data_IF_244156537007
#
_entry.id   IF_244156537007
#
_cell.length_a   1.000
_cell.length_b   1.000
_cell.length_c   1.000
_cell.angle_alpha   90.00
_cell.angle_beta   90.00
_cell.angle_gamma   90.00
#
_symmetry.space_group_name_H-M   'P 1'
#
loop_
_entity.id
_entity.type
_entity.pdbx_description
1 polymer ?
#
# COMPACT_ATOMS: atom_id res chain seq x y z
N UNK A 1 -0.15 -17.49 -11.62
CA UNK A 1 -1.13 -16.36 -10.75
C UNK A 1 -1.13 -15.18 -11.40
N UNK A 2 -3.05 -15.27 -11.54
CA UNK A 2 -3.03 -13.37 -12.25
C UNK A 2 -3.48 -12.34 -11.51
N UNK A 3 -2.33 -11.36 -12.04
CA UNK A 3 -2.16 -10.25 -11.11
C UNK A 3 -3.87 -9.51 -11.20
N UNK A 4 -3.85 -9.00 -9.96
CA UNK A 4 -4.96 -7.72 -10.33
C UNK A 4 -4.62 -6.70 -11.06
N UNK A 5 -6.24 -6.89 -11.75
CA UNK A 5 -5.96 -5.42 -12.75
C UNK A 5 -6.10 -3.84 -11.96
N UNK A 6 -5.14 -3.32 -11.71
CA UNK A 6 -5.09 -1.88 -11.36
C UNK A 6 -5.44 -0.71 -12.53
N UNK A 7 -6.69 -0.24 -12.76
CA UNK A 7 -6.98 0.93 -13.30
C UNK A 7 -6.63 2.44 -13.09
N UNK A 8 -6.05 3.10 -13.25
CA UNK A 8 -6.49 4.69 -13.19
C UNK A 8 -7.53 5.46 -13.77
N UNK A 9 -8.50 5.97 -13.77
CA UNK A 9 -9.69 5.92 -13.84
C UNK A 9 -9.38 7.81 -14.14
N UNK A 10 -8.46 8.29 -12.62
CA UNK A 10 -8.42 9.96 -13.09
C UNK A 10 -7.75 10.31 -11.91
N UNK A 11 -6.82 11.30 -12.47
CA UNK A 11 -5.69 12.30 -11.00
C UNK A 11 -5.83 13.14 -11.43
N UNK A 12 -5.86 14.10 -10.69
CA UNK A 12 -5.55 15.79 -10.58
C UNK A 12 -4.89 16.54 -9.46
N UNK A 13 -4.38 17.57 -9.51
CA UNK A 13 -3.27 18.48 -8.81
C UNK A 13 -4.47 18.85 -7.82
N UNK A 14 -4.16 18.26 -6.45
CA UNK A 14 -5.08 19.49 -5.32
C UNK A 14 -4.52 20.50 -4.95
N UNK A 15 -3.07 20.25 -4.61
CA UNK A 15 -2.51 21.72 -4.04
C UNK A 15 -1.28 21.95 -4.93
N UNK A 16 -0.75 23.07 -5.25
CA UNK A 16 0.60 23.00 -6.12
C UNK A 16 1.11 24.54 -5.51
N UNK A 17 2.04 24.99 -5.06
CA UNK A 17 2.40 25.74 -4.33
C UNK A 17 4.00 25.92 -4.71
N UNK A 18 4.51 27.15 -5.41
CA UNK A 18 5.50 27.19 -6.01
C UNK A 18 6.19 28.57 -5.32
N UNK A 19 7.23 29.22 -4.57
CA UNK A 19 7.58 30.20 -3.98
C UNK A 19 9.23 30.34 -4.73
N UNK A 20 9.28 30.92 -5.79
CA UNK A 20 10.88 31.46 -6.55
C UNK A 20 11.55 32.48 -4.89
N UNK A 21 12.59 32.38 -4.70
CA UNK A 21 13.36 33.46 -3.61
C UNK A 21 14.81 33.89 -3.91
N UNK A 22 14.83 35.22 -4.43
CA UNK A 22 15.81 35.74 -4.82
C UNK A 22 17.45 34.92 -4.51
N UNK A 23 17.59 34.04 -3.42
CA UNK A 23 18.28 33.07 -3.23
C UNK A 23 18.97 32.82 -3.94
N UNK A 24 20.24 32.85 -5.04
CA UNK A 24 20.91 32.24 -6.14
C UNK A 24 22.35 31.39 -5.19
N UNK A 25 21.92 29.88 -4.82
CA UNK A 25 23.03 29.37 -3.99
C UNK A 25 22.54 27.89 -4.70
N UNK A 26 23.86 27.39 -4.76
CA UNK A 26 23.73 25.65 -4.71
C UNK A 26 23.91 25.08 -3.99
N UNK A 27 23.55 25.15 -2.74
CA UNK A 27 23.18 24.62 -1.93
C UNK A 27 21.39 24.24 -2.31
N UNK A 28 20.63 24.38 -2.15
CA UNK A 28 19.49 24.63 -3.07
C UNK A 28 19.54 22.65 -3.58
N UNK A 29 19.91 22.46 -4.25
CA UNK A 29 20.55 21.21 -4.90
C UNK A 29 20.29 20.06 -3.85
N UNK A 30 20.85 20.37 -2.77
CA UNK A 30 21.09 19.61 -1.42
C UNK A 30 20.28 19.66 -0.66
N UNK A 31 19.19 19.77 -0.35
CA UNK A 31 17.94 19.54 0.14
C UNK A 31 17.17 18.50 -0.45
N UNK A 32 16.76 17.10 0.27
CA UNK A 32 16.00 16.39 -0.30
C UNK A 32 14.83 16.42 -0.18
N UNK A 33 13.41 16.53 -1.23
CA UNK A 33 12.47 16.49 -0.85
C UNK A 33 11.98 15.47 0.02
N UNK A 34 11.10 16.08 0.56
CA UNK A 34 9.98 15.52 1.50
C UNK A 34 9.01 14.69 1.03
N UNK A 35 8.75 13.12 0.78
CA UNK A 35 8.00 12.66 -0.33
C UNK A 35 6.85 11.98 0.94
N UNK A 36 5.28 12.16 0.69
CA UNK A 36 4.15 11.22 1.58
C UNK A 36 3.52 10.89 0.27
N UNK A 37 2.78 9.51 0.89
CA UNK A 37 2.20 8.96 0.23
C UNK A 37 0.93 8.11 1.03
N UNK A 38 -0.27 8.25 0.79
CA UNK A 38 -1.40 7.60 1.69
C UNK A 38 -2.38 7.25 0.34
N UNK A 39 -2.74 5.71 0.94
CA UNK A 39 -3.68 5.34 -0.19
C UNK A 39 -4.97 4.62 0.98
N UNK A 40 -5.70 4.60 0.54
CA UNK A 40 -7.46 4.12 0.64
C UNK A 40 -8.34 3.40 0.01
N UNK A 41 -8.52 2.43 0.41
CA UNK A 41 -9.01 1.12 -0.11
C UNK A 41 -10.37 1.49 0.60
N UNK A 42 -11.43 1.30 -0.57
CA UNK A 42 -13.05 1.15 0.16
C UNK A 42 -14.31 0.10 -0.07
N UNK A 43 -14.72 -0.25 0.41
CA UNK A 43 -16.00 -1.72 0.13
C UNK A 43 -16.21 -1.92 -1.54
N UNK A 44 -16.57 -0.68 -2.04
CA UNK A 44 -16.43 -0.59 -3.15
C UNK A 44 -15.71 -1.16 -4.19
N UNK A 45 -13.97 -1.44 -3.50
CA UNK A 45 -13.17 -1.50 -4.54
C UNK A 45 -11.93 -0.05 -4.91
N UNK A 46 -12.60 0.63 -5.30
CA UNK A 46 -12.34 1.55 -4.96
C UNK A 46 -11.22 2.08 -4.36
N UNK A 47 -9.85 2.01 -5.16
CA UNK A 47 -8.50 2.37 -4.15
C UNK A 47 -8.20 4.45 -4.64
N UNK A 48 -8.31 4.98 -3.65
CA UNK A 48 -7.72 6.85 -3.18
C UNK A 48 -6.03 6.65 -3.37
N UNK A 49 -5.67 6.93 -3.92
CA UNK A 49 -3.94 7.89 -3.22
C UNK A 49 -3.83 9.21 -3.42
N UNK A 50 -2.85 9.76 -2.69
CA UNK A 50 -2.40 10.98 -2.22
C UNK A 50 -0.93 10.85 -2.22
N UNK A 51 -0.45 11.58 -3.40
CA UNK A 51 1.35 11.84 -3.05
C UNK A 51 1.53 13.07 -2.92
N UNK A 52 2.29 13.37 -1.91
CA UNK A 52 2.39 14.63 -1.81
C UNK A 52 4.32 14.70 -1.51
N UNK A 53 4.50 16.12 -1.99
CA UNK A 53 5.66 16.78 -2.07
C UNK A 53 5.92 18.03 -1.57
N UNK A 54 6.81 18.51 -0.54
CA UNK A 54 7.40 19.41 0.19
C UNK A 54 9.05 19.59 -0.12
N UNK A 55 9.62 20.57 -0.63
CA UNK A 55 10.76 20.63 -1.01
C UNK A 55 11.39 21.92 -0.91
N UNK A 56 12.11 22.24 -0.24
CA UNK A 56 13.35 23.64 -0.17
C UNK A 56 12.67 24.18 1.51
N UNK A 57 12.77 25.20 1.46
CA UNK A 57 12.38 26.06 2.35
C UNK A 57 12.23 27.79 1.93
N UNK A 58 11.23 28.47 2.49
CA UNK A 58 10.94 29.17 2.06
C UNK A 58 11.75 30.57 2.73
N UNK A 59 12.64 31.17 1.67
CA UNK A 59 13.72 31.91 1.73
C UNK A 59 15.09 32.06 1.84
N UNK A 60 15.34 30.56 1.85
CA UNK A 60 16.42 29.97 2.74
C UNK A 60 17.06 28.87 1.28
N UNK A 61 15.94 28.49 0.04
CA UNK A 61 16.25 27.78 -1.14
C UNK A 61 16.04 28.65 -2.26
N UNK A 62 16.33 28.32 -3.46
CA UNK A 62 16.26 28.79 -4.57
C UNK A 62 14.28 28.86 -4.92
N UNK A 63 13.75 27.70 -4.61
CA UNK A 63 12.14 27.47 -4.79
C UNK A 63 12.38 26.58 -3.47
N UNK A 64 10.51 26.86 -2.53
CA UNK A 64 10.06 26.38 -1.87
C UNK A 64 8.82 25.66 -2.81
N UNK A 65 8.44 24.64 -2.55
CA UNK A 65 7.49 23.63 -3.09
C UNK A 65 6.78 22.80 -2.50
N UNK A 66 5.32 22.82 -2.53
CA UNK A 66 4.31 22.14 -2.31
C UNK A 66 3.63 21.61 -3.31
N UNK A 67 3.51 20.06 -3.72
CA UNK A 67 2.64 19.79 -4.76
C UNK A 67 1.95 18.59 -3.93
N UNK A 68 0.29 18.19 -4.36
CA UNK A 68 -0.55 17.35 -3.75
C UNK A 68 -1.11 16.67 -4.97
N UNK A 69 -0.99 15.89 -5.44
CA UNK A 69 -1.49 15.06 -6.73
C UNK A 69 -2.39 13.85 -5.74
N UNK A 70 -3.59 13.60 -5.99
CA UNK A 70 -4.57 12.60 -6.17
C UNK A 70 -4.97 11.82 -7.08
N UNK A 71 -5.22 10.93 -6.66
CA UNK A 71 -5.58 9.80 -8.04
C UNK A 71 -6.54 8.44 -7.45
N UNK A 72 -7.61 8.86 -8.45
CA UNK A 72 -8.78 7.19 -8.28
C UNK A 72 -8.30 5.92 -8.83
N UNK A 73 -8.30 4.79 -8.49
CA UNK A 73 -8.47 3.83 -9.53
C UNK A 73 -9.14 2.61 -8.74
N UNK A 74 -9.38 1.50 -9.84
CA UNK A 74 -10.51 1.02 -10.05
C UNK A 74 -9.32 -0.48 -9.81
N UNK A 75 -10.03 -0.99 -9.07
CA UNK A 75 -9.28 -2.52 -8.81
C UNK A 75 -9.86 -3.92 -9.18
N UNK A 76 -9.97 -4.59 -10.01
CA UNK A 76 -10.53 -5.83 -10.27
C UNK A 76 -10.12 -7.28 -9.35
N UNK A 77 -10.96 -7.35 -8.58
CA UNK A 77 -10.27 -8.81 -7.83
C UNK A 77 -11.10 -9.85 -7.92
N UNK A 78 -12.19 -10.09 -9.24
CA UNK A 78 -12.78 -10.77 -9.34
C UNK A 78 -12.28 -12.50 -9.54
N UNK A 79 -11.25 -12.38 -10.09
CA UNK A 79 -10.48 -13.53 -10.25
C UNK A 79 -9.60 -13.93 -9.28
N UNK A 80 -9.49 -13.42 -7.97
CA UNK A 80 -8.81 -13.69 -6.63
C UNK A 80 -9.78 -13.92 -5.69
N UNK A 81 -11.09 -13.90 -5.62
CA UNK A 81 -12.00 -14.40 -4.71
C UNK A 81 -12.00 -15.53 -4.34
N UNK A 82 -12.17 -16.05 -3.14
CA UNK A 82 -11.44 -17.48 -2.40
C UNK A 82 -10.23 -18.34 -2.85
N UNK A 83 -9.47 -17.72 -3.81
CA UNK A 83 -8.40 -18.49 -3.94
C UNK A 83 -6.75 -18.41 -3.39
N UNK A 84 -7.15 -16.69 -2.41
CA UNK A 84 -5.86 -16.28 -1.42
C UNK A 84 -6.60 -16.52 -0.09
N UNK A 85 -5.68 -16.51 1.11
CA UNK A 85 -5.88 -16.82 2.45
C UNK A 85 -5.61 -15.44 3.04
N UNK A 86 -6.24 -14.73 3.89
CA UNK A 86 -6.45 -13.44 4.35
C UNK A 86 -5.16 -12.52 4.28
N UNK A 87 -3.99 -13.49 4.88
CA UNK A 87 -2.61 -12.59 4.47
C UNK A 87 -2.13 -11.92 3.40
N UNK A 88 -2.81 -12.85 1.99
CA UNK A 88 -2.40 -12.96 0.76
C UNK A 88 -3.65 -11.92 0.17
N UNK A 89 -4.72 -11.76 1.10
CA UNK A 89 -5.69 -10.78 0.22
C UNK A 89 -4.77 -9.63 1.27
N UNK A 90 -4.18 -8.89 2.25
CA UNK A 90 -3.36 -8.08 2.96
C UNK A 90 -2.76 -7.48 1.93
N UNK A 91 -1.35 -8.74 1.26
CA UNK A 91 -0.15 -8.16 0.80
C UNK A 91 -0.73 -7.43 -0.64
N UNK A 92 -1.70 -8.17 -1.06
CA UNK A 92 -1.91 -8.17 -2.57
C UNK A 92 -2.50 -5.81 -2.31
N UNK A 93 -3.45 -6.15 -1.27
CA UNK A 93 -3.65 -4.75 -0.85
C UNK A 93 -2.51 -3.78 -1.29
N UNK A 94 -1.67 -4.33 -0.34
CA UNK A 94 -0.44 -3.18 -0.11
C UNK A 94 0.53 -3.09 -1.36
N UNK A 95 0.38 -4.14 -2.24
CA UNK A 95 0.62 -4.45 -3.47
C UNK A 95 0.65 -3.34 -4.20
N UNK A 96 -1.11 -2.95 -4.21
CA UNK A 96 -1.78 -2.16 -5.20
C UNK A 96 -1.87 -1.00 -4.71
N UNK A 97 -1.52 -0.91 -3.50
CA UNK A 97 -1.24 0.97 -2.98
C UNK A 97 0.19 1.09 -3.32
N UNK A 98 1.27 0.44 -3.36
CA UNK A 98 2.61 0.73 -3.72
C UNK A 98 2.71 1.16 -5.54
N UNK A 99 1.84 0.41 -6.44
CA UNK A 99 1.81 0.03 -7.42
C UNK A 99 1.28 2.09 -8.22
N UNK A 100 0.37 2.16 -7.51
CA UNK A 100 -0.77 3.45 -7.52
C UNK A 100 -0.09 4.74 -6.86
N UNK A 101 0.82 4.11 -5.70
CA UNK A 101 1.92 5.34 -5.11
C UNK A 101 2.56 5.60 -6.83
N UNK A 102 3.32 4.57 -6.67
CA UNK A 102 4.26 4.62 -7.92
C UNK A 102 3.76 5.74 -9.30
N UNK A 103 2.39 5.45 -9.78
CA UNK A 103 1.99 5.68 -10.69
C UNK A 103 1.72 7.13 -10.98
N UNK A 104 1.30 7.56 -9.20
CA UNK A 104 1.07 9.20 -8.88
C UNK A 104 2.39 9.81 -8.66
N UNK A 105 3.51 9.16 -8.35
CA UNK A 105 4.89 9.85 -8.10
C UNK A 105 5.46 10.64 -9.18
N UNK A 106 5.06 9.54 -10.53
CA UNK A 106 5.42 10.28 -12.21
C UNK A 106 4.21 11.24 -12.49
N UNK A 107 3.20 11.50 -11.81
CA UNK A 107 2.74 12.78 -12.17
C UNK A 107 3.01 13.79 -11.47
N UNK A 108 3.55 13.62 -10.31
CA UNK A 108 4.04 14.83 -9.42
C UNK A 108 4.94 15.20 -9.90
N UNK A 109 5.96 14.43 -10.49
CA UNK A 109 7.16 14.55 -11.21
C UNK A 109 7.50 15.63 -12.43
N UNK A 110 5.94 15.11 -12.88
CA UNK A 110 5.98 15.77 -14.12
C UNK A 110 5.39 17.35 -13.69
N UNK A 111 4.10 16.93 -13.04
CA UNK A 111 3.56 19.01 -12.39
C UNK A 111 5.41 19.03 -11.81
N UNK A 112 5.65 19.04 -11.04
CA UNK A 112 6.98 20.00 -10.52
C UNK A 112 7.86 20.45 -11.29
N UNK A 113 8.45 19.17 -12.25
CA UNK A 113 9.15 19.72 -13.15
C UNK A 113 8.28 20.86 -14.48
N UNK A 114 7.20 20.56 -14.59
CA UNK A 114 6.59 21.99 -15.33
C UNK A 114 6.00 23.12 -14.70
N UNK A 115 5.99 23.33 -13.46
CA UNK A 115 5.75 24.58 -12.77
C UNK A 115 7.21 24.63 -12.68
N UNK A 116 8.79 24.17 -12.62
CA UNK A 116 9.74 25.12 -11.75
C UNK A 116 9.96 25.43 -13.75
N UNK A 117 10.05 24.96 -14.56
CA UNK A 117 10.45 25.16 -15.63
C UNK A 117 10.41 27.17 -16.63
N UNK A 118 9.14 27.37 -16.09
CA UNK A 118 8.88 28.64 -16.72
C UNK A 118 9.32 29.28 -15.52
N UNK A 119 9.70 29.20 -14.28
CA UNK A 119 10.57 29.73 -13.22
C UNK A 119 12.44 30.26 -13.41
N UNK A 120 12.43 31.67 -12.63
CA UNK A 120 13.71 31.89 -12.48
C UNK A 120 14.89 30.88 -12.14
N UNK A 121 14.52 29.99 -11.41
CA UNK A 121 15.86 29.20 -10.88
C UNK A 121 16.30 27.62 -11.93
N UNK A 122 15.16 27.97 -13.04
CA UNK A 122 15.16 25.90 -14.22
C UNK A 122 14.53 25.62 -13.43
N UNK A 123 14.56 24.03 -14.16
CA UNK A 123 13.70 23.06 -13.91
C UNK A 123 14.60 22.18 -13.00
N UNK A 124 13.22 21.79 -11.59
CA UNK A 124 13.58 20.68 -10.70
C UNK A 124 12.76 19.72 -10.61
N UNK A 125 13.68 18.30 -10.82
CA UNK A 125 13.18 17.44 -11.15
C UNK A 125 13.30 16.76 -10.01
N UNK A 126 12.03 15.94 -9.36
CA UNK A 126 12.01 15.31 -8.58
C UNK A 126 13.11 13.78 -8.85
N UNK A 127 13.40 13.03 -7.94
CA UNK A 127 14.16 12.03 -8.27
C UNK A 127 13.62 10.93 -8.35
N UNK A 128 14.21 9.74 -9.20
CA UNK A 128 13.33 8.73 -9.19
C UNK A 128 13.20 7.14 -8.15
N UNK A 129 12.22 7.52 -7.23
CA UNK A 129 12.71 6.44 -6.17
C UNK A 129 11.63 5.31 -6.27
N UNK A 130 12.18 3.99 -6.00
CA UNK A 130 11.54 2.80 -5.98
C UNK A 130 10.46 3.26 -4.70
N UNK A 131 9.28 3.27 -4.62
CA UNK A 131 8.40 3.24 -3.40
C UNK A 131 8.31 1.93 -3.12
N UNK A 132 8.37 1.10 -1.79
CA UNK A 132 7.82 0.21 -1.36
C UNK A 132 6.62 0.09 -0.43
N UNK A 133 5.89 -1.23 0.62
CA UNK A 133 5.09 -0.86 1.26
C UNK A 133 4.93 0.03 2.58
N UNK A 134 6.09 0.50 2.69
CA UNK A 134 6.77 0.97 4.23
C UNK A 134 6.69 2.41 3.68
N UNK A 135 6.90 2.55 2.78
CA UNK A 135 6.50 4.23 2.31
C UNK A 135 5.03 4.56 2.14
N UNK A 136 4.28 3.63 1.93
CA UNK A 136 3.02 4.05 1.76
C UNK A 136 2.27 3.91 3.00
N UNK A 137 1.36 4.61 3.54
CA UNK A 137 0.44 5.19 4.61
C UNK A 137 -0.83 4.00 4.13
N UNK A 138 -1.29 3.35 4.22
CA UNK A 138 -2.22 2.22 3.91
C UNK A 138 -3.74 2.02 4.77
N UNK A 139 -4.60 2.90 4.88
CA UNK A 139 -5.95 2.55 5.32
C UNK A 139 -7.05 1.58 4.36
N UNK A 140 -7.60 0.37 5.03
CA UNK A 140 -8.44 -0.41 4.35
C UNK A 140 -9.85 0.23 5.21
N UNK A 141 -10.77 0.66 4.68
CA UNK A 141 -12.13 0.75 5.23
C UNK A 141 -12.65 -0.58 5.51
N UNK A 142 -13.46 -1.27 6.71
CA UNK A 142 -14.14 -2.25 7.10
C UNK A 142 -13.29 -3.53 6.69
N UNK A 143 -12.08 -3.39 6.54
CA UNK A 143 -11.03 -4.36 6.62
C UNK A 143 -11.45 -6.00 6.61
N UNK A 144 -11.71 -5.82 7.86
CA UNK A 144 -12.05 -7.61 8.06
C UNK A 144 -13.32 -7.84 7.43
N UNK A 145 -14.23 -7.25 7.26
CA UNK A 145 -15.39 -7.43 6.08
C UNK A 145 -15.16 -7.80 4.77
N UNK A 146 -14.05 -6.76 4.09
CA UNK A 146 -13.95 -7.07 2.91
C UNK A 146 -12.56 -7.75 2.61
N UNK A 147 -11.40 -8.24 3.60
CA UNK A 147 -10.82 -9.64 3.79
C UNK A 147 -11.44 -10.88 3.61
N UNK A 148 -12.79 -11.04 4.49
CA UNK A 148 -13.39 -12.15 4.47
C UNK A 148 -14.70 -12.15 3.16
N UNK A 149 -14.58 -11.06 2.45
CA UNK A 149 -15.67 -11.28 1.17
C UNK A 149 -14.75 -11.76 0.05
N UNK A 150 -13.53 -11.66 0.18
CA UNK A 150 -12.62 -11.87 -0.37
C UNK A 150 -11.47 -12.98 -0.55
N UNK A 151 -11.15 -13.78 0.88
CA UNK A 151 -10.26 -15.03 0.94
C UNK A 151 -11.19 -16.23 0.90
N UNK A 152 -10.45 -16.96 0.57
CA UNK A 152 -10.75 -18.18 1.09
C UNK A 152 -10.96 -18.90 2.14
N UNK A 153 -12.58 -19.22 2.58
CA UNK A 153 -12.33 -19.39 3.92
C UNK A 153 -11.56 -20.67 4.68
N UNK A 154 -11.20 -20.45 6.02
CA UNK A 154 -10.11 -21.15 6.64
C UNK A 154 -10.80 -22.72 6.39
N UNK A 155 -9.77 -23.40 6.07
CA UNK A 155 -9.67 -25.10 5.90
C UNK A 155 -10.27 -25.28 7.21
N UNK A 156 -10.99 -26.05 7.63
CA UNK A 156 -11.78 -26.95 8.81
C UNK A 156 -10.54 -27.98 9.40
N UNK A 157 -9.90 -27.74 10.13
CA UNK A 157 -8.93 -29.32 10.73
C UNK A 157 -9.60 -30.02 11.16
N UNK A 158 -9.50 -31.17 9.90
CA UNK A 158 -10.12 -32.49 10.17
C UNK A 158 -9.55 -32.82 11.22
N UNK A 159 -10.18 -32.58 12.37
CA UNK A 159 -10.18 -33.59 13.60
C UNK A 159 -9.55 -34.69 13.63
N UNK A 160 -7.81 -34.89 13.72
CA UNK A 160 -6.99 -36.32 13.54
C UNK A 160 -7.70 -36.94 14.79
N UNK A 161 -8.63 -38.17 13.42
CA UNK A 161 -9.12 -39.11 14.52
C UNK A 161 -8.12 -40.28 14.86
N UNK A 162 -6.97 -39.87 15.20
CA UNK A 162 -5.21 -40.81 15.74
C UNK A 162 -5.53 -40.14 17.32
N UNK A 163 -5.95 -39.72 18.01
CA UNK A 163 -6.20 -39.07 19.13
C UNK A 163 -7.75 -40.14 20.03
N UNK A 164 -8.86 -40.69 19.35
CA UNK A 164 -9.78 -41.18 19.74
C UNK A 164 -8.94 -42.65 20.07
N UNK A 165 -8.10 -43.24 19.09
CA UNK A 165 -7.71 -44.63 19.15
C UNK A 165 -6.84 -44.96 20.36
N UNK A 166 -6.33 -43.88 20.36
CA UNK A 166 -5.07 -44.14 21.65
C UNK A 166 -6.00 -44.45 22.83
N UNK A 167 -6.93 -44.37 23.47
CA UNK A 167 -6.99 -43.80 24.82
C UNK A 167 -7.87 -45.25 25.02
N UNK A 168 -8.41 -45.72 23.78
CA UNK A 168 -9.31 -46.89 24.06
C UNK A 168 -8.67 -48.36 23.97
N UNK A 169 -7.19 -47.87 23.31
CA UNK A 169 -6.19 -49.20 24.06
C UNK A 169 -5.52 -48.98 25.61
N UNK A 170 -5.93 -47.73 26.05
CA UNK A 170 -4.65 -48.22 27.71
C UNK A 170 -5.88 -48.57 28.38
N UNK A 171 -7.49 -48.02 28.07
CA UNK A 171 -8.47 -48.93 29.88
C UNK A 171 -8.43 -50.63 28.75
N UNK A 172 -8.55 -51.23 27.88
CA UNK A 172 -9.00 -52.56 27.59
C UNK A 172 -7.17 -53.34 28.48
N UNK A 173 -6.18 -53.09 28.59
CA UNK A 173 -4.56 -53.21 29.46
C UNK A 173 -4.95 -53.97 30.83
N UNK A 174 -5.76 -52.22 31.48
CA UNK A 174 -5.75 -52.30 33.15
C UNK A 174 -6.71 -53.67 33.69
N UNK A 175 -8.00 -53.76 32.84
CA UNK A 175 -8.70 -54.76 33.15
C UNK A 175 -8.33 -55.87 33.50
N UNK A 176 -7.38 -56.13 32.18
CA UNK A 176 -6.51 -57.75 32.46
C UNK A 176 -5.95 -58.35 33.42
N UNK A 177 -5.19 -56.81 34.21
CA UNK A 177 -4.28 -57.73 35.17
C UNK A 177 -5.41 -57.74 37.12
N UNK A 178 -6.75 -57.95 37.02
CA UNK A 178 -6.68 -58.29 38.25
C UNK A 178 -7.98 -59.52 38.01
N UNK A 179 -7.23 -60.71 37.94
CA UNK A 179 -7.86 -61.66 38.79
C UNK A 179 -6.73 -61.99 40.16
N UNK A 180 -7.51 -62.26 41.56
CA UNK A 180 -7.22 -62.62 42.76
C UNK A 180 -7.21 -64.69 42.48
N UNK A 181 -5.84 -64.52 42.86
CA UNK A 181 -5.91 -66.26 43.64
C UNK A 181 -6.75 -65.91 45.26
#
# INVERSE_FOLDING_TARGET
MQKPRLSLDYYYVTRSTLIASPVEDDRATRVAPKLSYEAHIFEDKSLFVFARVTWGAEGETPYYIQAEVNGSFQVDLSELRGKVDADGVRLMFANMAVNAAQILHGGLRGHVSSITSVAPHGTWYLPTEMISAMDVELYVRDEEELISSLAKPPRKRKASKRQAASIEKTEADKTAKKKPQ
#
